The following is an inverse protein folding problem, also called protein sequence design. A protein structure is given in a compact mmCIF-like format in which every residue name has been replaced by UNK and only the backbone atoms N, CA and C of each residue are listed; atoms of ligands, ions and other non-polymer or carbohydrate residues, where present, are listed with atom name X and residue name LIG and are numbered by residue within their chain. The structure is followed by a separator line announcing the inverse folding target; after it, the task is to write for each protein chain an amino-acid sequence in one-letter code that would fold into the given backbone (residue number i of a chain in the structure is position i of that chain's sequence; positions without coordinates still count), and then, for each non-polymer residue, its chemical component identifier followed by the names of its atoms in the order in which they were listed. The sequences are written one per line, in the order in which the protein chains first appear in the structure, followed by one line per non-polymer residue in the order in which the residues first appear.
data_IF_804683878937
#
_entry.id   IF_804683878937
#
_cell.length_a   1.000
_cell.length_b   1.000
_cell.length_c   1.000
_cell.angle_alpha   90.00
_cell.angle_beta   90.00
_cell.angle_gamma   90.00
#
_symmetry.space_group_name_H-M   'P 1'
#
loop_
_entity.id
_entity.type
_entity.pdbx_description
1 polymer ?
#
# COMPACT_ATOMS: atom_id res chain seq x y z
N UNK A 1 -4.35 -3.44 26.08
CA UNK A 1 -3.77 -2.45 26.00
C UNK A 1 -2.39 -2.35 27.18
N UNK A 2 -2.99 -2.04 28.49
CA UNK A 2 -2.20 -2.52 29.70
C UNK A 2 -1.24 -3.82 29.76
N UNK A 3 -2.05 -4.87 28.97
CA UNK A 3 -1.08 -6.38 29.14
C UNK A 3 0.46 -5.96 28.37
N UNK A 4 0.23 -5.01 27.00
CA UNK A 4 0.86 -5.29 26.29
C UNK A 4 2.07 -3.99 26.49
N UNK A 5 1.65 -3.07 27.39
CA UNK A 5 2.71 -2.30 28.08
C UNK A 5 3.64 -2.85 29.25
N UNK A 6 2.60 -3.44 30.19
CA UNK A 6 3.57 -4.58 30.85
C UNK A 6 4.69 -5.45 30.35
N UNK A 7 4.11 -6.42 29.08
CA UNK A 7 4.90 -6.73 28.41
C UNK A 7 6.33 -6.34 27.50
N UNK A 8 6.08 -5.40 27.36
CA UNK A 8 7.19 -4.50 26.78
C UNK A 8 7.52 -3.86 27.63
N UNK A 9 7.34 -3.37 28.93
CA UNK A 9 8.24 -2.83 30.40
C UNK A 9 8.03 -1.31 29.64
N UNK A 10 7.56 -0.75 28.70
CA UNK A 10 6.84 0.35 28.35
C UNK A 10 5.50 1.08 29.06
N UNK A 11 6.07 2.68 29.01
CA UNK A 11 4.62 3.25 29.65
C UNK A 11 3.15 2.79 29.07
N UNK A 12 1.73 2.97 29.32
CA UNK A 12 0.49 2.74 28.96
C UNK A 12 0.04 4.14 27.99
N UNK A 13 0.81 4.79 28.28
CA UNK A 13 0.56 6.39 27.43
C UNK A 13 1.24 5.92 25.95
N UNK A 14 2.29 5.24 26.25
CA UNK A 14 3.34 4.79 24.75
C UNK A 14 2.38 3.92 24.09
N UNK A 15 2.15 3.09 24.78
CA UNK A 15 1.63 1.79 23.95
C UNK A 15 -0.31 2.71 23.44
N UNK A 16 -0.89 3.67 24.01
CA UNK A 16 -1.79 4.21 23.39
C UNK A 16 -1.63 4.97 22.85
N UNK A 17 -0.93 5.90 22.59
CA UNK A 17 -0.54 6.74 21.27
C UNK A 17 -0.41 5.56 20.17
N UNK A 18 0.64 5.33 20.50
CA UNK A 18 1.16 3.95 19.14
C UNK A 18 -0.82 3.28 19.13
N UNK A 19 -1.64 2.80 19.55
CA UNK A 19 -2.54 2.19 18.85
C UNK A 19 -3.55 3.39 18.08
N UNK A 20 -3.66 4.57 18.99
CA UNK A 20 -4.34 5.38 18.23
C UNK A 20 -3.33 5.97 16.82
N UNK A 21 -2.70 6.18 16.65
CA UNK A 21 -1.57 6.20 15.50
C UNK A 21 -2.26 5.30 14.42
N UNK A 22 -2.43 3.91 14.96
CA UNK A 22 -2.98 3.25 13.51
C UNK A 22 -4.15 2.81 13.74
N UNK A 23 -5.14 3.24 14.91
CA UNK A 23 -6.33 3.66 14.21
C UNK A 23 -6.77 4.50 13.14
N UNK A 24 -5.56 5.95 13.62
CA UNK A 24 -5.85 7.08 13.08
C UNK A 24 -5.44 7.11 11.19
N UNK A 25 -4.51 5.92 10.88
CA UNK A 25 -3.79 5.61 10.02
C UNK A 25 -4.67 4.38 9.58
N UNK A 26 -5.95 3.90 10.08
CA UNK A 26 -6.88 2.32 9.57
C UNK A 26 -6.61 1.17 9.60
N UNK A 27 -5.48 0.93 10.65
CA UNK A 27 -4.80 -0.25 10.38
C UNK A 27 -5.67 -0.95 11.31
N UNK A 28 -6.69 -0.27 12.51
CA UNK A 28 -6.85 -0.99 13.74
C UNK A 28 -8.29 -0.37 13.92
N UNK A 29 -9.27 -1.11 14.17
CA UNK A 29 -10.84 -0.80 14.55
C UNK A 29 -10.98 -0.79 15.74
N UNK A 30 -11.34 0.19 16.27
CA UNK A 30 -12.09 -0.27 17.77
C UNK A 30 -13.36 -0.36 17.89
N UNK A 31 -13.89 -1.93 17.92
CA UNK A 31 -15.82 -1.78 18.43
C UNK A 31 -16.14 -1.71 19.79
N UNK A 32 -17.10 -1.02 20.62
CA UNK A 32 -17.19 -0.45 21.29
C UNK A 32 -18.13 -1.79 22.34
N UNK A 33 -17.09 -2.01 23.28
CA UNK A 33 -17.15 -3.46 24.23
C UNK A 33 -16.96 -4.34 23.90
N UNK A 34 -16.15 -4.44 22.42
CA UNK A 34 -15.69 -5.72 21.91
C UNK A 34 -13.99 -5.59 22.13
N UNK A 35 -13.41 -4.43 22.09
CA UNK A 35 -12.31 -4.25 21.82
C UNK A 35 -11.51 -3.58 20.52
N UNK A 36 -10.47 -3.73 20.13
CA UNK A 36 -9.56 -3.25 18.93
C UNK A 36 -9.24 -4.91 18.64
N UNK A 37 -9.45 -4.36 17.13
CA UNK A 37 -9.00 -5.62 16.13
C UNK A 37 -8.20 -4.59 14.89
N UNK A 38 -7.61 -5.91 13.97
CA UNK A 38 -6.79 -5.35 12.80
C UNK A 38 -7.83 -4.88 12.12
N UNK A 39 -7.95 -4.00 11.81
CA UNK A 39 -8.78 -3.70 10.10
C UNK A 39 -8.50 -4.62 9.22
N UNK A 40 -9.16 -4.65 8.81
CA UNK A 40 -9.17 -5.42 7.07
C UNK A 40 -8.81 -4.41 6.08
N UNK A 41 -7.42 -3.70 6.45
CA UNK A 41 -6.72 -2.76 5.87
C UNK A 41 -7.26 -3.48 3.97
N UNK A 42 -8.51 -2.13 3.66
CA UNK A 42 -9.27 -2.79 2.41
C UNK A 42 -8.07 -2.62 1.49
N UNK A 43 -7.87 -4.23 1.22
CA UNK A 43 -6.93 -4.48 0.27
C UNK A 43 -7.27 -3.51 -1.29
N UNK A 44 -8.27 -3.71 -1.29
CA UNK A 44 -8.91 -2.16 -2.42
C UNK A 44 -8.29 -1.36 -2.55
N UNK A 45 -8.49 -0.71 -1.51
CA UNK A 45 -7.69 0.88 -1.37
C UNK A 45 -6.22 1.00 -1.37
N UNK A 46 -5.39 0.01 -1.07
CA UNK A 46 -3.72 -0.56 -0.94
C UNK A 46 -3.89 -1.25 -2.98
N UNK A 47 -4.84 -1.68 -3.25
CA UNK A 47 -4.55 -1.94 -4.23
C UNK A 47 -5.15 -1.16 -5.74
N UNK A 48 -5.79 0.10 -5.04
CA UNK A 48 -6.44 1.14 -5.86
C UNK A 48 -5.00 2.02 -5.85
N UNK A 49 -4.29 2.28 -5.22
CA UNK A 49 -3.29 3.29 -4.76
C UNK A 49 -2.02 2.82 -5.81
N UNK A 50 -1.61 1.68 -5.89
CA UNK A 50 -0.65 0.61 -6.25
C UNK A 50 -1.36 0.98 -7.83
N UNK A 51 -2.19 0.45 -8.53
CA UNK A 51 -2.96 0.62 -9.88
C UNK A 51 -2.97 1.74 -10.42
N UNK A 52 -3.08 3.12 -9.35
CA UNK A 52 -3.35 4.63 -9.67
C UNK A 52 -1.41 4.73 -10.27
N UNK A 53 -0.56 4.41 -8.99
CA UNK A 53 0.80 4.67 -9.58
C UNK A 53 1.60 3.86 -10.66
N UNK A 54 1.04 3.02 -10.94
CA UNK A 54 1.14 2.00 -11.98
C UNK A 54 1.13 2.59 -13.35
N UNK A 55 -0.29 3.67 -12.96
CA UNK A 55 -0.78 3.99 -14.45
C UNK A 55 0.28 5.59 -14.51
N UNK A 56 0.36 6.17 -13.82
CA UNK A 56 1.19 7.23 -13.70
C UNK A 56 2.65 7.39 -14.32
N UNK A 57 3.17 6.07 -14.21
CA UNK A 57 4.48 5.59 -14.51
C UNK A 57 4.32 5.26 -15.99
N UNK A 58 2.91 4.07 -16.58
CA UNK A 58 2.99 4.04 -17.81
C UNK A 58 2.45 4.85 -18.43
N UNK A 59 1.85 5.91 -18.08
CA UNK A 59 2.12 7.36 -18.48
C UNK A 59 3.25 8.04 -19.44
N UNK A 60 4.14 8.39 -18.17
CA UNK A 60 5.61 9.04 -18.57
C UNK A 60 5.71 8.20 -19.71
N UNK A 61 6.01 6.47 -19.66
CA UNK A 61 6.52 5.78 -20.51
C UNK A 61 6.36 6.14 -22.15
N UNK A 62 4.60 6.15 -21.84
CA UNK A 62 3.77 6.08 -23.50
C UNK A 62 4.45 7.64 -24.11
N UNK A 63 4.46 8.60 -23.16
CA UNK A 63 4.71 9.98 -23.58
C UNK A 63 6.51 9.69 -24.33
N UNK A 64 7.63 9.24 -23.32
CA UNK A 64 8.86 8.85 -23.76
C UNK A 64 8.94 8.35 -25.22
N UNK A 65 7.86 7.07 -25.16
CA UNK A 65 7.62 6.24 -26.43
C UNK A 65 7.50 6.92 -27.40
N UNK A 66 6.31 7.59 -27.39
CA UNK A 66 5.75 8.59 -28.99
C UNK A 66 6.93 9.78 -28.97
N UNK A 67 7.33 10.23 -27.86
CA UNK A 67 8.14 11.39 -28.78
C UNK A 67 9.89 10.52 -28.98
N UNK A 68 9.99 9.39 -29.16
CA UNK A 68 11.36 8.92 -29.08
C UNK A 68 10.81 7.90 -30.60
N UNK A 69 9.48 8.03 -31.35
CA UNK A 69 9.01 6.95 -32.36
C UNK A 69 8.79 5.76 -32.34
N UNK A 70 8.45 5.57 -30.69
CA UNK A 70 8.06 3.75 -30.59
C UNK A 70 6.77 3.61 -30.59
N UNK A 71 6.64 2.64 -31.88
CA UNK A 71 5.06 2.03 -31.84
C UNK A 71 4.80 1.58 -30.30
N UNK A 72 3.32 1.92 -30.34
CA UNK A 72 3.00 1.13 -29.39
C UNK A 72 2.94 -0.59 -28.83
N UNK A 73 2.86 -0.89 -30.39
CA UNK A 73 3.17 -2.63 -31.03
C UNK A 73 5.09 -2.79 -29.63
N UNK A 74 5.76 -1.75 -30.12
CA UNK A 74 6.93 -1.89 -29.46
C UNK A 74 6.80 -2.15 -27.94
N UNK A 75 6.70 -0.87 -27.61
CA UNK A 75 6.14 -0.63 -26.42
C UNK A 75 5.65 -1.88 -25.50
N UNK A 76 4.09 -2.28 -25.95
CA UNK A 76 3.98 -3.53 -25.75
C UNK A 76 5.05 -4.42 -25.02
N UNK A 77 5.45 -4.92 -26.68
CA UNK A 77 6.42 -5.76 -26.35
C UNK A 77 7.67 -5.85 -25.26
N UNK A 78 8.23 -4.16 -25.06
CA UNK A 78 9.16 -3.89 -23.99
C UNK A 78 8.57 -4.41 -22.48
N UNK A 79 7.16 -4.29 -22.56
CA UNK A 79 6.48 -4.58 -21.27
C UNK A 79 6.38 -6.26 -21.09
N UNK A 80 5.78 -6.44 -21.56
CA UNK A 80 5.97 -8.17 -22.21
C UNK A 80 7.42 -8.91 -21.65
N UNK A 81 7.80 -8.24 -22.15
CA UNK A 81 9.72 -8.46 -21.40
C UNK A 81 9.87 -8.39 -20.59
N UNK A 82 9.77 -7.31 -20.06
CA UNK A 82 10.10 -7.00 -18.21
C UNK A 82 8.71 -7.65 -17.81
N UNK A 83 8.20 -7.60 -17.81
CA UNK A 83 6.62 -8.57 -16.90
C UNK A 83 6.96 -9.96 -17.02
N UNK A 84 7.38 -10.34 -17.94
CA UNK A 84 7.61 -12.05 -18.39
C UNK A 84 8.59 -12.39 -18.48
N UNK A 85 10.25 -12.22 -17.69
CA UNK A 85 11.50 -12.40 -17.39
C UNK A 85 11.70 -13.29 -17.26
N UNK A 86 11.76 -14.07 -18.92
CA UNK A 86 12.44 -15.22 -19.46
C UNK A 86 12.79 -15.26 -20.62
N UNK A 87 14.02 -15.14 -21.00
CA UNK A 87 14.33 -15.92 -22.49
C UNK A 87 14.22 -17.36 -22.42
#
# INVERSE_FOLDING_TARGET
MRLLARQLHISVITTRRAYSDLEAEGFLETVAGKGCFVAQKDMKLVRAEQSRRVEELLGRAVELARQSGISPGELHGVLDRLYGGND
#
